data_IF_502026383434
#
_entry.id   IF_502026383434
#
_cell.length_a   1.000
_cell.length_b   1.000
_cell.length_c   1.000
_cell.angle_alpha   90.00
_cell.angle_beta   90.00
_cell.angle_gamma   90.00
#
_symmetry.space_group_name_H-M   'P 1'
#
loop_
_entity.id
_entity.type
_entity.pdbx_description
1 polymer ?
#
# COMPACT_ATOMS: atom_id res chain seq x y z
N UNK A 1 17.89 28.64 14.61
CA UNK A 1 17.06 27.68 14.65
C UNK A 1 17.02 26.98 13.30
N UNK A 2 17.44 26.10 13.76
CA UNK A 2 17.42 24.71 12.68
C UNK A 2 16.94 24.25 12.14
N UNK A 3 16.61 23.73 11.01
CA UNK A 3 15.06 23.80 9.89
C UNK A 3 14.04 22.89 10.07
N UNK A 4 13.43 23.46 9.98
CA UNK A 4 11.88 21.95 9.70
C UNK A 4 12.01 21.48 8.11
N UNK A 5 12.26 20.26 8.06
CA UNK A 5 12.72 19.61 6.43
C UNK A 5 11.09 19.37 6.16
N UNK A 6 11.00 19.90 5.12
CA UNK A 6 9.79 20.24 4.04
C UNK A 6 9.87 19.26 3.23
N UNK A 7 8.83 18.71 2.48
CA UNK A 7 8.39 17.52 0.99
C UNK A 7 7.37 18.31 0.42
N UNK A 8 7.28 18.07 -0.43
CA UNK A 8 6.24 17.79 -1.52
C UNK A 8 5.60 16.76 -1.74
N UNK A 9 4.44 16.30 -2.04
CA UNK A 9 4.28 14.81 -2.29
C UNK A 9 2.44 14.97 -2.67
N UNK A 10 1.70 13.99 -2.74
CA UNK A 10 0.38 13.94 -3.22
C UNK A 10 -0.69 13.00 -1.78
N UNK A 11 -1.94 14.03 -1.89
CA UNK A 11 -2.99 13.15 -0.55
C UNK A 11 -2.96 11.70 -0.87
N UNK A 12 -2.74 10.86 -0.58
CA UNK A 12 -3.19 9.37 -0.88
C UNK A 12 -4.81 8.68 -0.78
N UNK A 13 -5.87 9.97 -0.38
CA UNK A 13 -7.09 9.59 -0.57
C UNK A 13 -8.14 9.45 -1.97
N UNK A 14 -8.70 10.26 -2.16
CA UNK A 14 -9.10 10.21 -3.67
C UNK A 14 -8.38 10.61 -5.05
N UNK A 15 -9.05 10.13 -6.21
CA UNK A 15 -8.14 10.39 -7.11
C UNK A 15 -8.25 11.74 -8.04
N UNK A 16 -8.61 12.61 -7.41
CA UNK A 16 -8.33 13.89 -7.28
C UNK A 16 -6.93 14.18 -7.90
N UNK A 17 -6.05 13.77 -6.15
CA UNK A 17 -4.80 14.01 -6.74
C UNK A 17 -4.19 15.40 -5.93
N UNK A 18 -4.73 15.59 -5.09
CA UNK A 18 -4.11 16.93 -4.44
C UNK A 18 -2.51 17.10 -3.84
N UNK A 19 -1.90 17.94 -4.29
CA UNK A 19 -0.67 18.82 -4.13
C UNK A 19 -0.79 18.82 -2.60
N UNK A 20 0.38 18.80 -1.25
CA UNK A 20 0.37 18.49 -0.33
C UNK A 20 1.79 19.17 0.15
N UNK A 21 2.13 19.58 0.66
CA UNK A 21 3.42 19.82 1.57
C UNK A 21 3.29 19.50 3.30
N UNK A 22 4.14 18.23 3.11
CA UNK A 22 4.51 17.45 4.51
C UNK A 22 5.42 18.47 5.40
N UNK A 23 5.45 18.64 6.46
CA UNK A 23 6.57 19.60 7.72
C UNK A 23 6.41 18.68 8.12
N UNK A 24 7.74 18.05 8.83
CA UNK A 24 8.63 17.07 9.78
C UNK A 24 9.36 18.59 11.30
N UNK A 25 8.82 18.68 11.90
CA UNK A 25 9.64 19.16 13.31
C UNK A 25 10.73 18.42 13.60
N UNK A 26 11.43 18.76 14.69
CA UNK A 26 13.20 18.17 15.29
C UNK A 26 12.27 16.40 16.40
N UNK A 27 11.17 16.89 16.86
CA UNK A 27 10.70 15.52 17.56
C UNK A 27 9.99 14.16 16.31
N UNK A 28 9.79 14.88 15.41
CA UNK A 28 9.55 13.81 14.71
C UNK A 28 7.86 14.12 13.94
N UNK A 29 7.36 14.73 14.74
CA UNK A 29 5.87 15.23 14.04
C UNK A 29 5.62 15.77 13.06
N UNK A 30 4.78 15.27 12.75
CA UNK A 30 3.90 15.96 11.42
C UNK A 30 2.87 16.68 10.97
N UNK A 31 3.37 17.62 10.16
CA UNK A 31 1.60 18.94 9.78
C UNK A 31 1.93 18.75 8.28
N UNK A 32 0.65 18.69 7.99
CA UNK A 32 0.10 18.64 6.68
C UNK A 32 -0.49 20.15 6.28
N UNK A 33 -0.38 20.88 4.77
CA UNK A 33 -0.93 21.51 4.43
C UNK A 33 -0.91 21.38 2.75
N UNK A 34 -1.83 22.32 2.29
CA UNK A 34 -2.01 22.42 0.91
C UNK A 34 -0.90 23.35 -0.24
N UNK A 35 -0.23 22.52 -1.38
CA UNK A 35 0.55 23.06 -2.17
C UNK A 35 -0.28 24.30 -2.46
N UNK A 36 0.04 25.06 -2.61
CA UNK A 36 -0.59 26.46 -3.19
C UNK A 36 0.15 26.34 -4.96
N UNK A 37 1.27 25.80 -5.29
CA UNK A 37 2.35 26.23 -6.76
C UNK A 37 1.64 24.68 -7.29
N UNK A 38 0.49 23.88 -6.69
CA UNK A 38 0.00 22.44 -7.43
C UNK A 38 -1.12 23.00 -8.20
N UNK A 39 -1.46 22.60 -9.19
CA UNK A 39 -2.15 22.86 -10.33
C UNK A 39 -4.01 22.35 -9.82
N UNK A 40 -3.45 21.43 -8.78
CA UNK A 40 -5.40 20.42 -9.11
C UNK A 40 -5.82 21.50 -8.17
N UNK A 41 -5.58 21.36 -6.70
CA UNK A 41 -5.78 22.15 -6.25
C UNK A 41 -5.63 23.44 -5.45
N UNK A 42 -4.35 24.26 -6.16
CA UNK A 42 -4.23 25.54 -5.46
C UNK A 42 -3.92 25.45 -3.81
N UNK A 43 -3.24 24.61 -3.20
CA UNK A 43 -3.32 24.39 -1.56
C UNK A 43 -4.25 24.54 -1.12
N UNK A 44 -6.20 24.74 -1.52
CA UNK A 44 -6.93 24.02 -0.96
C UNK A 44 -7.01 22.60 -0.53
N UNK A 45 -7.66 22.16 0.50
CA UNK A 45 -7.95 20.74 0.75
C UNK A 45 -8.88 20.50 1.84
N UNK A 46 -9.60 19.14 1.30
CA UNK A 46 -11.02 18.80 2.23
C UNK A 46 -10.50 18.65 3.51
N UNK A 47 -11.58 17.88 4.36
CA UNK A 47 -11.17 17.46 5.83
C UNK A 47 -10.23 16.62 5.92
N UNK A 48 -10.25 15.64 5.14
CA UNK A 48 -9.61 13.98 4.88
C UNK A 48 -8.11 15.03 4.46
N UNK A 49 -8.14 15.73 3.66
CA UNK A 49 -6.30 16.14 3.05
C UNK A 49 -5.76 16.85 4.56
N UNK A 50 -6.49 17.91 4.89
CA UNK A 50 -6.27 18.11 6.29
C UNK A 50 -5.68 17.91 7.63
N UNK A 51 -5.96 16.70 7.41
CA UNK A 51 -6.06 15.68 8.90
C UNK A 51 -5.40 14.16 8.67
N UNK A 52 -4.23 14.10 6.99
CA UNK A 52 -3.41 13.28 7.19
C UNK A 52 -2.47 12.64 7.76
N UNK A 53 -1.81 13.86 8.48
CA UNK A 53 -0.82 14.14 9.94
C UNK A 53 -1.56 12.95 10.99
N UNK A 54 -2.91 12.96 11.27
CA UNK A 54 -2.92 12.05 12.27
C UNK A 54 -3.13 10.67 11.99
N UNK A 55 -3.49 10.46 10.87
CA UNK A 55 -3.52 8.73 10.22
C UNK A 55 -1.79 8.32 9.96
N UNK A 56 -1.34 8.84 9.83
CA UNK A 56 0.29 8.81 9.90
C UNK A 56 0.80 8.51 11.20
N UNK A 57 0.34 9.13 11.81
CA UNK A 57 0.99 9.23 13.84
C UNK A 57 0.63 8.65 14.31
N UNK A 58 -1.01 8.06 14.33
CA UNK A 58 -1.48 7.16 14.99
C UNK A 58 -0.84 5.77 14.92
N UNK A 59 -0.27 5.33 15.80
CA UNK A 59 0.52 3.83 15.64
C UNK A 59 0.08 3.15 16.70
N UNK A 60 -1.32 3.18 17.35
CA UNK A 60 -0.73 2.39 18.53
C UNK A 60 -1.13 0.80 18.25
N UNK A 61 -2.08 0.82 16.49
CA UNK A 61 -2.46 -0.46 16.57
C UNK A 61 -1.81 -1.20 15.04
N UNK A 62 -0.58 -0.51 14.59
CA UNK A 62 -0.04 -0.11 13.27
C UNK A 62 0.59 -1.71 13.52
N UNK A 63 1.04 -2.70 12.44
CA UNK A 63 1.31 -4.08 12.04
C UNK A 63 2.52 -3.26 11.65
N UNK A 64 3.92 -3.90 12.28
CA UNK A 64 5.39 -3.80 12.13
C UNK A 64 5.90 -4.98 12.21
N UNK A 65 5.59 -5.96 12.23
CA UNK A 65 6.08 -7.34 11.44
C UNK A 65 5.42 -8.20 11.30
N UNK A 66 6.28 -9.32 10.19
CA UNK A 66 4.70 -10.36 9.80
C UNK A 66 4.24 -11.11 10.38
N UNK A 67 3.10 -11.45 10.49
CA UNK A 67 2.28 -12.68 11.37
C UNK A 67 1.83 -13.40 10.50
N UNK A 68 1.43 -14.71 10.96
CA UNK A 68 1.49 -15.98 10.43
C UNK A 68 0.65 -16.80 10.94
N UNK A 69 -0.63 -17.61 10.42
CA UNK A 69 -0.84 -19.07 11.71
C UNK A 69 -0.61 -20.06 10.58
N UNK A 70 0.19 -21.30 11.45
CA UNK A 70 1.05 -22.29 11.18
C UNK A 70 -0.39 -23.40 10.34
N UNK A 71 -1.59 -22.98 10.92
CA UNK A 71 -2.92 -23.64 10.78
C UNK A 71 -4.09 -22.85 10.14
N UNK A 72 -5.07 -22.79 9.95
CA UNK A 72 -6.59 -22.21 9.95
C UNK A 72 -6.96 -22.09 11.02
N UNK A 73 -7.16 -22.56 11.98
CA UNK A 73 -7.61 -22.99 13.80
C UNK A 73 -6.45 -22.49 14.35
N UNK A 74 -5.09 -22.16 14.07
CA UNK A 74 -4.07 -22.07 14.93
C UNK A 74 -4.35 -20.38 15.23
N UNK A 75 -3.66 -19.63 16.51
CA UNK A 75 -3.55 -18.04 16.87
C UNK A 75 -2.33 -17.82 15.95
N UNK A 76 -2.91 -16.17 15.50
CA UNK A 76 -1.49 -15.28 14.86
C UNK A 76 -0.26 -15.30 15.81
N UNK A 77 0.64 -15.97 15.29
CA UNK A 77 1.95 -15.26 15.81
C UNK A 77 3.06 -14.73 15.15
N UNK A 78 3.81 -13.61 15.46
CA UNK A 78 5.12 -12.88 14.89
C UNK A 78 6.12 -13.93 14.42
N UNK A 79 6.37 -13.27 13.15
CA UNK A 79 7.87 -14.36 12.62
C UNK A 79 8.63 -13.53 11.81
N UNK A 80 9.39 -13.97 11.66
CA UNK A 80 10.56 -13.17 10.46
C UNK A 80 9.93 -12.89 9.37
N UNK A 81 10.54 -12.26 8.27
CA UNK A 81 10.32 -11.73 7.25
C UNK A 81 10.77 -13.11 6.47
N UNK A 82 11.81 -13.84 6.56
CA UNK A 82 12.69 -14.50 6.02
C UNK A 82 11.41 -16.22 5.93
N UNK A 83 10.66 -16.02 6.80
CA UNK A 83 10.29 -17.49 7.38
C UNK A 83 8.70 -16.98 6.80
N UNK A 84 7.73 -15.85 6.91
CA UNK A 84 6.91 -15.81 6.14
C UNK A 84 7.04 -15.71 4.87
N UNK A 85 8.01 -15.34 3.92
CA UNK A 85 8.21 -15.41 2.36
C UNK A 85 8.50 -16.39 2.27
N UNK A 86 9.08 -17.55 2.71
CA UNK A 86 9.76 -18.75 2.40
C UNK A 86 8.26 -19.86 2.71
N UNK A 87 7.67 -19.09 3.44
CA UNK A 87 6.03 -20.30 3.82
C UNK A 87 5.39 -19.79 2.47
N UNK A 88 5.29 -18.56 1.95
CA UNK A 88 4.57 -18.15 1.04
C UNK A 88 5.05 -18.61 0.16
N UNK A 89 6.43 -18.68 -0.31
CA UNK A 89 6.47 -19.23 -1.67
C UNK A 89 6.43 -20.85 -1.92
N UNK A 90 6.74 -21.40 -0.64
CA UNK A 90 6.78 -22.85 -0.93
C UNK A 90 5.28 -23.35 -1.25
N UNK A 91 4.11 -22.91 -0.32
CA UNK A 91 2.57 -22.66 0.01
C UNK A 91 2.44 -22.40 -1.86
N UNK A 92 2.73 -21.34 -2.47
CA UNK A 92 2.29 -20.58 -4.09
C UNK A 92 2.98 -22.36 -4.41
N UNK A 93 4.19 -22.20 -4.93
CA UNK A 93 5.02 -23.49 -5.40
C UNK A 93 4.24 -24.72 -5.60
N UNK A 94 3.93 -25.46 -4.34
CA UNK A 94 3.00 -26.59 -4.26
C UNK A 94 1.71 -26.74 -4.60
N UNK A 95 0.93 -25.38 -4.85
CA UNK A 95 -0.51 -25.14 -5.01
C UNK A 95 0.04 -24.93 -7.08
N UNK A 96 0.58 -24.71 -7.25
CA UNK A 96 0.66 -24.39 -9.04
C UNK A 96 1.12 -25.44 -8.93
N UNK A 97 2.67 -26.32 -8.34
CA UNK A 97 2.95 -27.90 -9.12
C UNK A 97 1.77 -28.77 -9.00
N UNK A 98 0.66 -28.32 -8.60
CA UNK A 98 -0.69 -29.61 -8.11
C UNK A 98 -1.74 -29.12 -9.16
N UNK A 99 -1.88 -28.11 -9.38
CA UNK A 99 -3.02 -27.38 -10.05
C UNK A 99 -2.95 -26.89 -11.11
N UNK A 100 -1.66 -26.12 -11.37
CA UNK A 100 -1.37 -25.29 -12.38
C UNK A 100 -1.22 -23.82 -11.93
N UNK A 101 -0.95 -23.04 -12.89
CA UNK A 101 -0.61 -21.24 -12.49
C UNK A 101 -1.60 -20.73 -11.88
N UNK A 102 -2.56 -21.21 -12.88
CA UNK A 102 -4.03 -19.92 -12.59
C UNK A 102 -4.82 -20.62 -11.22
N UNK A 103 -4.17 -21.60 -10.68
CA UNK A 103 -4.79 -22.08 -8.98
C UNK A 103 -4.54 -20.97 -8.11
N UNK A 104 -3.51 -19.81 -8.39
CA UNK A 104 -3.40 -19.04 -7.58
C UNK A 104 -3.76 -17.63 -8.02
N UNK A 105 -3.70 -16.57 -6.96
CA UNK A 105 -3.97 -15.55 -7.41
C UNK A 105 -3.33 -14.06 -6.87
N UNK A 106 -3.43 -12.53 -7.28
CA UNK A 106 -3.50 -12.14 -6.75
C UNK A 106 -4.81 -10.67 -6.50
N UNK A 107 -4.80 -10.24 -5.32
CA UNK A 107 -5.49 -9.58 -5.41
C UNK A 107 -5.43 -7.59 -5.02
N UNK A 108 -5.10 -6.70 -5.80
CA UNK A 108 -4.12 -5.38 -5.06
C UNK A 108 -4.87 -4.00 -5.27
N UNK A 109 -4.57 -3.49 -5.09
CA UNK A 109 -5.24 -1.89 -4.74
C UNK A 109 -5.44 -1.48 -5.36
N UNK A 110 -5.87 0.01 -5.99
CA UNK A 110 -6.01 0.98 -6.58
C UNK A 110 -5.23 2.31 -5.63
N UNK A 111 -4.53 2.06 -5.12
CA UNK A 111 -3.89 3.04 -3.71
C UNK A 111 -2.62 2.81 -3.75
N UNK A 112 -2.09 1.67 -4.44
CA UNK A 112 -0.80 1.26 -5.07
C UNK A 112 -0.43 2.28 -5.80
N UNK A 113 1.17 2.51 -5.92
CA UNK A 113 1.64 2.85 -6.76
C UNK A 113 1.87 2.30 -8.06
N UNK A 114 1.91 2.91 -9.58
CA UNK A 114 2.16 2.76 -10.62
C UNK A 114 3.50 1.62 -10.55
N UNK A 115 4.69 2.03 -9.95
CA UNK A 115 5.14 0.90 -10.21
C UNK A 115 5.08 -0.44 -9.01
N UNK A 116 4.58 -0.24 -8.03
CA UNK A 116 4.32 -1.33 -7.14
C UNK A 116 3.47 -2.52 -7.94
N UNK A 117 2.27 -1.83 -9.20
CA UNK A 117 1.21 -2.24 -9.62
C UNK A 117 1.83 -3.15 -10.01
N UNK A 118 2.73 -2.29 -11.37
CA UNK A 118 3.56 -3.14 -12.43
C UNK A 118 4.61 -3.94 -11.97
N UNK A 119 5.53 -4.21 -10.96
CA UNK A 119 5.98 -5.52 -10.08
C UNK A 119 5.05 -6.31 -10.48
N UNK A 120 3.87 -6.35 -9.45
CA UNK A 120 3.19 -7.47 -9.52
C UNK A 120 2.49 -7.88 -10.28
N UNK A 121 2.24 -7.56 -11.26
CA UNK A 121 2.03 -7.46 -12.79
C UNK A 121 2.87 -8.32 -13.50
N UNK A 122 4.37 -7.92 -13.22
CA UNK A 122 5.43 -8.84 -13.87
C UNK A 122 5.49 -10.08 -13.43
N UNK A 123 5.49 -10.44 -11.87
CA UNK A 123 5.39 -11.04 -11.12
C UNK A 123 4.12 -12.15 -11.35
N UNK A 124 2.78 -11.67 -11.59
CA UNK A 124 1.89 -13.01 -11.67
C UNK A 124 1.88 -13.28 -13.42
N UNK A 125 2.00 -12.66 -14.24
CA UNK A 125 1.68 -12.47 -15.93
C UNK A 125 3.13 -13.65 -16.26
N UNK A 126 4.53 -12.20 -15.90
CA UNK A 126 5.83 -13.10 -16.72
C UNK A 126 6.40 -14.29 -15.87
N UNK A 127 6.26 -14.43 -14.41
CA UNK A 127 6.88 -15.56 -13.71
C UNK A 127 6.69 -16.60 -13.39
N UNK A 128 4.94 -16.25 -12.74
CA UNK A 128 3.96 -17.31 -12.24
C UNK A 128 3.18 -17.82 -13.42
N UNK A 129 2.54 -17.06 -14.55
CA UNK A 129 2.39 -17.45 -15.83
C UNK A 129 0.54 -17.72 -15.41
N UNK A 130 0.02 -16.71 -15.08
CA UNK A 130 -1.55 -16.45 -14.72
C UNK A 130 -1.99 -15.37 -15.02
N UNK A 131 -3.09 -15.11 -15.73
CA UNK A 131 -3.73 -13.99 -15.55
C UNK A 131 -4.47 -13.40 -14.18
N UNK A 132 -4.88 -14.12 -13.53
CA UNK A 132 -5.36 -14.02 -11.66
C UNK A 132 -4.86 -13.17 -11.44
N UNK A 133 -5.00 -12.09 -11.41
CA UNK A 133 -4.79 -10.36 -10.79
C UNK A 133 -5.79 -9.65 -11.00
N UNK A 134 -6.41 -9.33 -9.94
CA UNK A 134 -7.77 -7.88 -10.15
C UNK A 134 -7.22 -7.18 -9.31
N UNK A 135 -8.13 -6.29 -8.87
CA UNK A 135 -8.26 -5.27 -7.70
C UNK A 135 -9.53 -4.66 -6.89
N UNK A 136 -9.15 -3.90 -6.05
CA UNK A 136 -10.52 -3.20 -5.72
C UNK A 136 -10.91 -2.49 -6.79
N UNK A 137 -10.39 -1.34 -7.80
CA UNK A 137 -10.72 -1.08 -9.05
C UNK A 137 -11.61 -1.29 -9.93
N UNK A 138 -11.64 -2.97 -9.62
CA UNK A 138 -12.85 -3.04 -10.30
C UNK A 138 -14.46 -3.35 -9.81
N UNK A 139 -14.32 -2.95 -8.62
CA UNK A 139 -15.71 -2.77 -8.35
C UNK A 139 -15.81 -0.94 -8.27
N UNK A 140 -15.12 -0.08 -8.61
CA UNK A 140 -15.53 1.19 -8.65
C UNK A 140 -15.38 2.02 -10.00
N UNK A 141 -14.44 1.39 -10.90
CA UNK A 141 -14.44 1.92 -12.45
C UNK A 141 -14.37 0.91 -13.25
N UNK A 142 -14.81 -0.34 -13.14
CA UNK A 142 -14.79 -1.41 -14.67
C UNK A 142 -15.72 -0.95 -15.18
N UNK A 143 -17.12 -0.40 -15.18
CA UNK A 143 -17.78 0.21 -15.71
C UNK A 143 -18.04 1.38 -16.31
N UNK A 144 -16.73 2.40 -16.00
CA UNK A 144 -16.34 3.78 -16.34
C UNK A 144 -15.83 3.85 -17.93
#
# INVERSE_FOLDING_TARGET
MAANKSYKTTCSYCGTGCGIIVNKDRNGNLTVKGNPDYPVNKGMLCSKGMNLNYVVQETSDRILHPEMRWSRNHPMQKVTWDTALDRAAAVFKSIIKKHGPDSVGFYVSGQCLTEEYYILNKLTKGFLGTNNIDTNSRLCMSSA
#
